data_IF_306540581923
#
_entry.id   IF_306540581923
#
_cell.length_a   1.000
_cell.length_b   1.000
_cell.length_c   1.000
_cell.angle_alpha   90.00
_cell.angle_beta   90.00
_cell.angle_gamma   90.00
#
_symmetry.space_group_name_H-M   'P 1'
#
loop_
_entity.id
_entity.type
_entity.pdbx_description
1 polymer ?
#
# COMPACT_ATOMS: atom_id res chain seq x y z
N UNK A 1 -25.70 -6.28 16.40
CA UNK A 1 -24.57 -7.17 15.76
C UNK A 1 -24.95 -6.40 14.00
N UNK A 2 -24.02 -5.74 13.33
CA UNK A 2 -23.86 -5.38 12.38
C UNK A 2 -23.34 -6.43 11.24
N UNK A 3 -24.00 -7.41 11.02
CA UNK A 3 -23.55 -8.03 9.72
C UNK A 3 -22.94 -7.09 8.51
N UNK A 4 -22.19 -7.68 8.86
CA UNK A 4 -21.02 -6.76 7.26
C UNK A 4 -21.58 -7.51 6.41
N UNK A 5 -22.42 -6.67 5.44
CA UNK A 5 -22.88 -7.60 4.15
C UNK A 5 -21.87 -8.43 3.68
N UNK A 6 -21.98 -9.90 3.61
CA UNK A 6 -21.36 -11.02 3.06
C UNK A 6 -22.09 -10.90 1.71
N UNK A 7 -21.56 -10.16 0.92
CA UNK A 7 -22.48 -9.89 -0.63
C UNK A 7 -21.28 -11.35 -1.85
N UNK A 8 -21.96 -12.40 -1.62
CA UNK A 8 -20.69 -13.24 -2.43
C UNK A 8 -20.88 -12.96 -4.04
N UNK A 9 -21.90 -12.06 -4.31
CA UNK A 9 -21.30 -11.39 -5.87
C UNK A 9 -20.58 -10.36 -5.66
N UNK A 10 -20.26 -9.96 -4.62
CA UNK A 10 -18.80 -9.17 -4.25
C UNK A 10 -17.22 -9.53 -4.03
N UNK A 11 -17.70 -10.97 -3.23
CA UNK A 11 -16.45 -11.37 -3.03
C UNK A 11 -15.62 -12.05 -3.99
N UNK A 12 -14.08 -11.43 -4.00
CA UNK A 12 -12.94 -12.17 -5.19
C UNK A 12 -11.68 -12.41 -4.30
N UNK A 13 -12.13 -13.85 -4.04
CA UNK A 13 -10.94 -15.13 -2.87
C UNK A 13 -11.11 -14.51 -2.02
N UNK A 14 -11.95 -14.04 -0.93
CA UNK A 14 -12.27 -13.99 0.18
C UNK A 14 -11.92 -12.48 1.04
N UNK A 15 -11.83 -11.86 -0.22
CA UNK A 15 -11.87 -10.16 0.60
C UNK A 15 -13.31 -9.33 -0.34
N UNK A 16 -13.77 -8.53 -0.07
CA UNK A 16 -15.03 -8.04 -0.65
C UNK A 16 -14.72 -6.86 -1.19
N UNK A 17 -14.96 -7.12 -2.18
CA UNK A 17 -14.86 -5.81 -3.04
C UNK A 17 -13.85 -5.04 -3.69
N UNK A 18 -12.79 -5.94 -3.61
CA UNK A 18 -11.41 -5.08 -3.93
C UNK A 18 -10.94 -3.92 -4.58
N UNK A 19 -12.10 -4.01 -6.05
CA UNK A 19 -12.07 -3.15 -7.14
C UNK A 19 -12.40 -1.75 -6.49
N UNK A 20 -13.35 -1.67 -5.81
CA UNK A 20 -14.08 -0.71 -5.00
C UNK A 20 -13.02 -0.02 -3.91
N UNK A 21 -12.31 -1.06 -2.96
CA UNK A 21 -11.54 -1.01 -2.32
C UNK A 21 -10.42 0.19 -2.69
N UNK A 22 -9.65 -0.29 -4.19
CA UNK A 22 -8.86 0.49 -4.80
C UNK A 22 -9.17 1.65 -5.50
N UNK A 23 -9.91 1.75 -5.61
CA UNK A 23 -10.76 2.91 -6.34
C UNK A 23 -10.91 3.92 -5.28
N UNK A 24 -11.65 3.79 -4.01
CA UNK A 24 -11.71 4.69 -2.78
C UNK A 24 -10.32 5.02 -2.09
N UNK A 25 -9.30 4.24 -2.04
CA UNK A 25 -8.12 4.58 -2.08
C UNK A 25 -7.37 5.54 -2.88
N UNK A 26 -7.70 5.15 -3.85
CA UNK A 26 -7.22 6.48 -4.99
C UNK A 26 -7.89 7.45 -5.03
N UNK A 27 -9.18 7.36 -5.04
CA UNK A 27 -9.99 8.66 -4.04
C UNK A 27 -9.33 9.41 -2.67
N UNK A 28 -9.22 8.82 -1.53
CA UNK A 28 -8.58 9.15 -0.40
C UNK A 28 -7.32 10.39 -1.21
N UNK A 29 -6.23 9.32 -1.91
CA UNK A 29 -4.97 9.77 -2.25
C UNK A 29 -4.77 11.25 -2.45
N UNK A 30 -6.07 11.59 -3.77
CA UNK A 30 -6.10 12.68 -4.66
C UNK A 30 -6.53 13.53 -3.49
N UNK A 31 -7.84 13.54 -2.56
CA UNK A 31 -8.27 14.34 -1.73
C UNK A 31 -6.98 14.45 -0.96
N UNK A 32 -6.47 13.72 -0.44
CA UNK A 32 -5.44 14.29 1.00
C UNK A 32 -3.94 14.95 0.19
N UNK A 33 -3.72 15.42 -1.30
CA UNK A 33 -2.82 15.72 -2.05
C UNK A 33 -2.65 17.18 -1.80
N UNK A 34 -2.46 17.65 -0.60
CA UNK A 34 -1.70 18.96 -0.57
C UNK A 34 -2.42 19.46 1.12
N UNK A 35 -3.53 18.68 1.23
CA UNK A 35 -4.51 19.13 2.10
C UNK A 35 -4.21 18.19 3.82
N UNK A 36 -3.88 18.56 4.76
CA UNK A 36 -3.51 18.42 6.13
C UNK A 36 -4.57 17.89 6.34
N UNK A 37 -5.54 18.40 6.40
CA UNK A 37 -6.89 18.12 7.98
C UNK A 37 -7.06 16.62 6.71
N UNK A 38 -7.38 16.89 6.11
CA UNK A 38 -7.97 15.43 5.13
C UNK A 38 -6.99 14.03 5.46
N UNK A 39 -5.72 14.55 5.27
CA UNK A 39 -4.81 13.86 4.86
C UNK A 39 -4.80 12.86 6.96
N UNK A 40 -4.85 13.92 7.22
CA UNK A 40 -4.45 13.59 9.24
C UNK A 40 -6.57 12.32 9.53
N UNK A 41 -7.77 13.01 8.58
CA UNK A 41 -8.60 12.31 8.71
C UNK A 41 -8.36 10.74 8.09
N UNK A 42 -7.43 10.71 7.02
CA UNK A 42 -7.46 9.16 6.84
C UNK A 42 -6.38 8.13 7.21
N UNK A 43 -5.49 8.83 7.88
CA UNK A 43 -4.39 7.85 8.32
C UNK A 43 -4.91 7.00 9.38
N UNK A 44 -5.79 6.74 10.06
CA UNK A 44 -6.39 5.37 11.00
C UNK A 44 -6.58 4.56 9.90
N UNK A 45 -7.47 5.41 8.96
CA UNK A 45 -8.30 3.93 7.27
C UNK A 45 -6.89 3.50 6.91
N UNK A 46 -6.05 4.08 6.48
CA UNK A 46 -4.62 3.53 5.81
C UNK A 46 -3.91 2.48 6.58
N UNK A 47 -3.91 3.07 7.93
CA UNK A 47 -3.07 2.22 8.58
C UNK A 47 -3.41 0.96 8.85
N UNK A 48 -4.72 1.37 9.46
CA UNK A 48 -5.62 -0.14 9.54
C UNK A 48 -5.75 -1.55 8.40
N UNK A 49 -6.01 -0.68 6.92
CA UNK A 49 -6.25 -1.43 5.81
C UNK A 49 -4.70 -1.91 5.39
N UNK A 50 -3.51 -1.33 5.91
CA UNK A 50 -2.12 -2.19 5.51
C UNK A 50 -1.76 -2.77 6.82
N UNK A 51 -2.11 -3.19 7.81
CA UNK A 51 -1.97 -4.24 9.00
C UNK A 51 -3.31 -5.56 8.28
N UNK A 52 -3.57 -5.29 7.92
CA UNK A 52 -5.51 -5.83 7.97
C UNK A 52 -5.36 -6.87 6.69
N UNK A 53 -4.77 -6.46 6.23
CA UNK A 53 -4.93 -6.56 4.31
C UNK A 53 -4.42 -8.12 4.87
N UNK A 54 -4.51 -8.91 3.78
CA UNK A 54 -4.17 -10.51 3.93
C UNK A 54 -3.01 -10.45 2.35
N UNK A 55 -2.04 -10.73 2.36
CA UNK A 55 -1.08 -10.90 1.30
C UNK A 55 -1.15 -12.40 0.66
N UNK A 56 -1.41 -13.28 1.09
CA UNK A 56 -1.33 -14.40 0.87
C UNK A 56 -1.61 -14.45 -0.94
N UNK A 57 -2.60 -13.76 -1.01
CA UNK A 57 -3.16 -13.08 -2.52
C UNK A 57 -2.81 -12.01 -3.73
N UNK A 58 -3.33 -12.46 -4.54
CA UNK A 58 -3.07 -10.88 -5.52
C UNK A 58 -4.02 -9.70 -5.45
N UNK A 59 -5.00 -9.76 -4.98
CA UNK A 59 -5.92 -9.22 -4.28
C UNK A 59 -5.56 -7.95 -3.23
N UNK A 60 -5.39 -8.86 -2.25
CA UNK A 60 -4.60 -8.13 -1.00
C UNK A 60 -3.39 -7.54 -1.42
N UNK A 61 -2.49 -7.88 -2.22
CA UNK A 61 -1.21 -7.09 -2.67
C UNK A 61 -1.54 -6.15 -3.73
N UNK A 62 -2.81 -5.96 -4.36
CA UNK A 62 -3.25 -4.95 -5.05
C UNK A 62 -3.72 -3.78 -4.06
N UNK A 63 -4.46 -4.34 -3.36
CA UNK A 63 -4.92 -3.47 -2.35
C UNK A 63 -4.40 -2.41 -1.44
N UNK A 64 -3.45 -3.31 -0.96
CA UNK A 64 -1.93 -2.76 -0.46
C UNK A 64 -1.08 -1.98 -0.73
N UNK A 65 -0.59 -2.81 -2.33
CA UNK A 65 -0.20 -1.30 -3.24
C UNK A 65 -0.47 -0.21 -2.98
N UNK A 66 -1.95 -0.43 -3.64
CA UNK A 66 -2.99 1.34 -3.54
C UNK A 66 -2.54 1.95 -2.29
N UNK A 67 -2.67 1.23 -1.27
CA UNK A 67 -2.11 2.33 -0.03
C UNK A 67 -1.38 2.58 0.41
N UNK A 68 -0.07 1.86 0.13
CA UNK A 68 1.08 2.54 0.41
C UNK A 68 1.14 3.77 -0.92
N UNK A 69 0.98 3.82 -2.02
CA UNK A 69 0.47 4.59 -2.92
C UNK A 69 0.43 5.72 -2.02
N UNK A 70 -0.66 5.74 -1.79
CA UNK A 70 -1.76 6.46 -0.94
C UNK A 70 -0.94 7.24 0.38
N UNK A 71 -0.76 6.39 1.03
CA UNK A 71 0.22 6.93 2.01
C UNK A 71 1.59 7.83 1.69
N UNK A 72 2.24 7.37 0.48
CA UNK A 72 3.04 7.90 0.29
C UNK A 72 3.15 9.13 -0.20
N UNK A 73 2.04 9.52 -0.97
CA UNK A 73 1.42 11.06 -1.78
C UNK A 73 1.40 11.52 -1.33
N UNK A 74 0.28 11.35 0.35
CA UNK A 74 -0.41 12.21 0.82
C UNK A 74 0.56 12.64 2.18
N UNK A 75 0.54 13.86 3.15
CA UNK A 75 1.18 14.25 4.22
C UNK A 75 0.94 13.30 5.62
N UNK A 76 1.06 12.22 5.51
CA UNK A 76 1.22 10.85 6.50
C UNK A 76 2.32 11.70 7.37
N UNK A 77 1.96 10.76 8.60
CA UNK A 77 3.56 10.96 9.61
C UNK A 77 4.05 10.26 9.16
N UNK A 78 4.95 10.08 9.16
CA UNK A 78 6.73 8.87 10.00
C UNK A 78 6.40 8.35 9.92
N UNK A 79 5.60 7.71 11.11
CA UNK A 79 5.29 6.19 11.23
C UNK A 79 4.58 5.10 9.95
N UNK A 80 3.92 6.27 9.22
CA UNK A 80 2.60 5.55 8.52
C UNK A 80 3.94 4.97 7.17
N UNK A 81 4.66 6.35 6.82
CA UNK A 81 5.54 6.34 5.47
C UNK A 81 6.89 5.09 5.89
N UNK A 82 6.92 4.35 7.24
CA UNK A 82 7.90 4.02 7.41
C UNK A 82 7.09 2.27 7.52
N UNK A 83 5.76 1.71 7.83
CA UNK A 83 5.15 0.78 7.15
C UNK A 83 5.21 0.74 5.84
N UNK A 84 4.77 1.64 5.10
CA UNK A 84 4.70 1.96 3.24
C UNK A 84 5.99 1.35 2.97
N UNK A 85 7.11 1.93 2.75
CA UNK A 85 8.38 1.27 3.00
C UNK A 85 8.68 -0.27 3.45
N UNK A 86 7.93 -0.50 4.92
CA UNK A 86 8.01 -1.84 4.75
C UNK A 86 7.53 -2.88 4.10
N UNK A 87 6.36 -2.65 3.72
CA UNK A 87 5.18 -3.48 2.59
C UNK A 87 6.13 -3.71 1.29
N UNK A 88 6.75 -2.17 0.48
CA UNK A 88 7.53 -2.59 -0.58
C UNK A 88 8.54 -3.35 -0.41
N UNK A 89 9.07 -3.47 1.20
CA UNK A 89 10.53 -4.43 0.83
C UNK A 89 10.00 -5.65 1.33
N UNK A 90 8.63 -6.64 1.92
CA UNK A 90 8.49 -7.28 1.81
C UNK A 90 7.96 -7.59 0.23
N UNK A 91 7.63 -7.02 -0.76
CA UNK A 91 7.38 -7.48 -1.78
C UNK A 91 8.63 -7.43 -2.83
N UNK A 92 9.89 -6.88 -2.65
CA UNK A 92 10.54 -7.20 -3.20
C UNK A 92 11.45 -8.52 -2.83
N UNK A 93 10.83 -8.82 -1.79
CA UNK A 93 11.29 -10.65 -1.53
C UNK A 93 10.53 -11.40 -1.86
N UNK A 94 9.46 -11.19 -2.59
CA UNK A 94 7.96 -11.81 -2.98
C UNK A 94 8.89 -12.95 -4.33
N UNK A 95 8.70 -14.11 -4.24
CA UNK A 95 8.78 -15.05 -5.79
C UNK A 95 8.29 -14.29 -7.02
N UNK A 96 7.20 -13.74 -7.24
CA UNK A 96 6.45 -13.21 -7.92
C UNK A 96 7.00 -12.49 -8.98
N UNK A 97 7.37 -12.04 -10.16
CA UNK A 97 8.17 -11.08 -11.01
C UNK A 97 7.40 -9.54 -10.83
N UNK A 98 6.03 -9.80 -10.96
CA UNK A 98 5.04 -8.99 -10.76
C UNK A 98 5.01 -7.99 -9.89
N UNK A 99 5.05 -8.31 -8.79
CA UNK A 99 5.44 -8.04 -7.40
C UNK A 99 6.52 -6.90 -6.92
N UNK A 100 7.75 -8.21 -7.97
CA UNK A 100 8.96 -7.08 -7.11
C UNK A 100 8.25 -6.13 -8.51
N UNK A 101 8.32 -6.11 -9.77
CA UNK A 101 8.54 -5.00 -10.45
C UNK A 101 8.10 -4.10 -9.89
N UNK A 102 6.43 -3.69 -9.16
CA UNK A 102 5.38 -2.85 -8.77
C UNK A 102 6.00 -2.08 -7.30
N UNK A 103 6.47 -2.78 -6.61
CA UNK A 103 7.58 -2.45 -5.48
C UNK A 103 9.08 -1.84 -6.07
N UNK A 104 9.56 -1.92 -7.09
CA UNK A 104 10.72 -1.69 -7.70
C UNK A 104 10.24 -0.07 -8.31
N UNK A 105 9.34 -0.54 -8.89
CA UNK A 105 8.48 0.81 -9.64
C UNK A 105 8.28 2.10 -8.99
N UNK A 106 7.84 1.80 -7.75
CA UNK A 106 7.33 2.47 -6.75
C UNK A 106 8.25 2.92 -5.27
N UNK A 107 9.08 2.07 -4.91
CA UNK A 107 9.80 2.98 -4.62
C UNK A 107 10.85 3.64 -4.91
N UNK A 108 10.84 4.08 -6.64
CA UNK A 108 11.61 4.89 -7.25
C UNK A 108 10.69 6.25 -7.36
N UNK A 109 9.39 5.90 -7.21
CA UNK A 109 8.27 7.42 -7.05
C UNK A 109 8.78 7.96 -6.06
N UNK A 110 9.03 7.11 -4.74
CA UNK A 110 9.11 7.65 -3.03
C UNK A 110 10.64 7.75 -2.73
N UNK A 111 11.82 7.64 -3.19
CA UNK A 111 13.03 7.66 -2.86
C UNK A 111 13.22 9.28 -2.42
N UNK A 112 12.55 9.89 -3.05
CA UNK A 112 12.85 11.51 -2.66
C UNK A 112 11.91 11.98 -1.93
N UNK A 113 10.92 11.06 -1.54
CA UNK A 113 10.20 11.66 0.00
C UNK A 113 10.69 10.62 1.39
N UNK A 114 11.55 9.58 1.41
CA UNK A 114 12.24 9.22 2.46
C UNK A 114 13.30 8.03 1.70
N UNK A 115 14.47 8.78 1.28
CA UNK A 115 15.82 7.74 1.16
C UNK A 115 16.14 7.44 2.59
N UNK A 116 16.01 7.45 3.14
CA UNK A 116 16.86 7.00 4.32
C UNK A 116 15.80 5.18 4.57
N UNK A 117 15.04 5.27 4.78
CA UNK A 117 14.08 3.68 4.81
C UNK A 117 14.27 3.18 3.17
N UNK A 118 13.99 3.67 2.01
CA UNK A 118 14.38 3.44 1.64
C UNK A 118 15.92 2.96 1.21
N UNK A 119 17.18 2.96 1.31
CA UNK A 119 18.58 2.25 1.55
C UNK A 119 18.87 1.39 2.24
N UNK A 120 17.71 1.02 3.25
CA UNK A 120 17.78 -0.21 4.49
C UNK A 120 17.44 -1.44 3.24
N UNK A 121 16.74 -1.37 2.12
CA UNK A 121 16.11 -2.45 1.29
C UNK A 121 17.38 -2.23 -0.10
N UNK A 122 18.26 -1.32 -0.01
CA UNK A 122 19.58 -1.32 -0.87
C UNK A 122 20.40 -2.56 -1.60
N UNK A 123 20.31 -3.84 -0.77
CA UNK A 123 21.05 -4.95 -0.88
C UNK A 123 19.74 -5.80 -1.79
N UNK A 124 18.94 -5.69 -1.00
CA UNK A 124 17.72 -6.39 -1.81
C UNK A 124 17.15 -5.87 -3.13
N UNK A 125 17.59 -4.82 -3.48
CA UNK A 125 17.25 -4.24 -4.89
C UNK A 125 18.70 -4.60 -5.12
N UNK A 126 19.40 -4.48 -5.04
CA UNK A 126 20.82 -4.91 -6.04
C UNK A 126 20.53 -6.91 -6.47
N UNK A 127 20.33 -7.16 -5.67
CA UNK A 127 20.15 -8.63 -6.11
C UNK A 127 18.72 -9.08 -6.90
N UNK A 128 17.61 -7.90 -7.09
CA UNK A 128 17.02 -7.70 -8.38
C UNK A 128 17.40 -7.72 -9.66
N UNK A 129 18.59 -6.80 -9.79
CA UNK A 129 19.42 -7.09 -10.89
C UNK A 129 20.02 -7.99 -11.28
N UNK A 130 20.39 -8.86 -10.13
CA UNK A 130 21.56 -10.38 -10.78
C UNK A 130 20.71 -11.28 -11.74
#
# INVERSE_FOLDING_TARGET
MIMAGYSPEHDVSGVSDPFLQVRILRLLRLLGRGDGEASEAMNDILAQVATNTETAKNVGNTILYETVLSIMEIRSESGLRVLGVNILGRFLLNTDKNIRYVALNTLLKTVHVDTGAVQRHRSTILDCLK
#
